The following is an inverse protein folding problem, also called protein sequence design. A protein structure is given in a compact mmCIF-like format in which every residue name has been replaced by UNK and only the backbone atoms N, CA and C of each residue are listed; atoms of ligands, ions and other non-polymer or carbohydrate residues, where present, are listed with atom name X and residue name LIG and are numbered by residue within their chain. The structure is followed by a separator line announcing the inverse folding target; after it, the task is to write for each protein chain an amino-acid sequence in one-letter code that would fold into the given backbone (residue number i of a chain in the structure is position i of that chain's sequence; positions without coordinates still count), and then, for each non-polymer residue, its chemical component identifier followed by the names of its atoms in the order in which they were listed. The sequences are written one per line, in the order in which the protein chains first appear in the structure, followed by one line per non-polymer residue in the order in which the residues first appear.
data_IF_736125097744
#
_entry.id   IF_736125097744
#
_cell.length_a   1.000
_cell.length_b   1.000
_cell.length_c   1.000
_cell.angle_alpha   90.00
_cell.angle_beta   90.00
_cell.angle_gamma   90.00
#
_symmetry.space_group_name_H-M   'P 1'
#
loop_
_entity.id
_entity.type
_entity.pdbx_description
1 polymer ?
#
# COMPACT_ATOMS: atom_id res chain seq x y z
N UNK A 1 -10.09 9.66 26.37
CA UNK A 1 -8.73 10.37 27.02
C UNK A 1 -7.92 11.15 26.12
N UNK A 2 -8.08 12.39 26.29
CA UNK A 2 -7.13 13.51 25.53
C UNK A 2 -5.98 13.80 26.06
N UNK A 3 -4.81 12.97 25.50
CA UNK A 3 -3.58 13.42 25.75
C UNK A 3 -3.14 15.25 25.81
N UNK A 4 -2.59 15.55 26.97
CA UNK A 4 -2.15 17.15 26.86
C UNK A 4 -1.04 17.21 26.18
N UNK A 5 -0.76 17.50 24.67
CA UNK A 5 0.40 17.67 23.93
C UNK A 5 1.73 19.04 24.81
N UNK A 6 1.51 18.60 25.83
CA UNK A 6 2.50 19.91 26.41
C UNK A 6 3.92 19.93 25.52
N UNK A 7 4.36 19.48 24.48
CA UNK A 7 5.74 19.65 24.19
C UNK A 7 4.96 20.41 22.54
N UNK A 8 4.05 20.23 22.22
CA UNK A 8 3.54 20.76 20.75
C UNK A 8 4.01 19.74 19.37
N UNK A 9 4.05 18.32 20.06
CA UNK A 9 4.83 18.00 18.75
C UNK A 9 3.22 17.31 17.95
N UNK A 10 3.92 17.67 16.76
CA UNK A 10 3.01 17.58 15.47
C UNK A 10 3.76 15.95 14.69
N UNK A 11 2.83 15.51 14.12
CA UNK A 11 3.22 14.29 13.46
C UNK A 11 4.29 14.69 12.38
N UNK A 12 4.87 15.30 11.95
CA UNK A 12 5.85 15.84 11.24
C UNK A 12 7.48 15.08 12.75
N UNK A 13 7.31 15.61 13.31
CA UNK A 13 8.24 15.42 15.05
C UNK A 13 8.13 13.71 14.89
N UNK A 14 7.06 13.27 15.06
CA UNK A 14 6.71 12.10 15.29
C UNK A 14 7.31 11.09 14.27
N UNK A 15 6.72 11.32 12.61
CA UNK A 15 7.21 10.65 12.24
C UNK A 15 8.68 10.27 11.36
N UNK A 16 9.91 11.79 11.58
CA UNK A 16 10.99 11.82 11.85
C UNK A 16 11.76 10.92 12.66
N UNK A 17 11.21 10.83 14.13
CA UNK A 17 12.34 10.01 14.80
C UNK A 17 12.17 8.13 14.15
N UNK A 18 11.33 7.85 13.42
CA UNK A 18 11.68 7.02 12.64
C UNK A 18 13.08 6.81 11.44
N UNK A 19 13.36 7.54 10.97
CA UNK A 19 14.97 7.96 10.44
C UNK A 19 15.89 7.65 11.15
N UNK A 20 16.91 6.97 10.45
CA UNK A 20 16.80 6.76 9.10
C UNK A 20 16.87 5.04 8.69
N UNK A 21 15.84 4.58 9.31
CA UNK A 21 14.72 3.29 9.14
C UNK A 21 13.85 3.59 7.88
N UNK A 22 13.23 2.58 7.16
CA UNK A 22 12.64 2.72 6.08
C UNK A 22 10.91 3.23 7.24
N UNK A 23 10.80 4.22 6.39
CA UNK A 23 8.94 4.56 6.42
C UNK A 23 8.05 4.84 5.19
N UNK A 24 7.53 4.46 5.26
CA UNK A 24 6.43 4.55 4.23
C UNK A 24 4.92 5.37 4.59
N UNK A 25 4.71 6.87 3.90
CA UNK A 25 3.34 7.42 4.34
C UNK A 25 2.07 6.80 3.43
N UNK A 26 1.24 6.71 3.91
CA UNK A 26 0.06 5.92 3.43
C UNK A 26 -1.09 6.60 3.45
N UNK A 27 -2.01 7.38 2.53
CA UNK A 27 -2.64 8.72 2.57
C UNK A 27 -4.21 7.88 1.32
N UNK A 28 -5.13 8.80 1.59
CA UNK A 28 -6.09 8.98 0.06
C UNK A 28 -6.19 10.29 -0.12
N UNK A 29 -6.36 10.81 -1.20
CA UNK A 29 -6.52 12.05 -1.73
C UNK A 29 -7.50 13.18 -1.42
N UNK A 30 -8.93 12.61 -1.05
CA UNK A 30 -10.12 12.50 -0.49
C UNK A 30 -10.21 12.48 1.56
N UNK A 31 -9.27 12.07 2.18
CA UNK A 31 -9.24 11.41 3.17
C UNK A 31 -9.84 13.08 4.29
N UNK A 32 -10.84 13.60 4.72
CA UNK A 32 -11.36 14.00 5.54
C UNK A 32 -10.94 14.47 6.90
N UNK A 33 -10.26 13.55 7.25
CA UNK A 33 -9.32 12.94 8.33
C UNK A 33 -7.93 13.49 8.71
N UNK A 34 -7.28 13.32 7.40
CA UNK A 34 -5.93 13.24 7.29
C UNK A 34 -5.90 14.19 5.54
N UNK A 35 -6.68 15.21 5.60
CA UNK A 35 -6.38 16.56 4.56
C UNK A 35 -5.21 15.98 3.52
N UNK A 36 -4.68 16.15 2.51
CA UNK A 36 -3.88 16.12 1.47
C UNK A 36 -2.88 16.88 1.78
N UNK A 37 -3.09 18.30 2.08
CA UNK A 37 -2.24 19.25 1.94
C UNK A 37 -1.63 19.12 3.37
N UNK A 38 -1.68 18.41 4.66
CA UNK A 38 -1.42 18.62 5.76
C UNK A 38 -0.57 17.26 5.52
N UNK A 39 -0.61 15.77 5.04
CA UNK A 39 0.29 14.54 4.84
C UNK A 39 1.13 15.38 3.94
N UNK A 40 0.93 16.13 2.90
CA UNK A 40 2.22 16.78 2.00
C UNK A 40 3.30 17.77 2.95
N UNK A 41 2.64 17.92 3.79
CA UNK A 41 3.55 19.40 4.53
C UNK A 41 4.32 18.17 5.16
N UNK A 42 3.54 17.28 6.36
CA UNK A 42 4.36 16.16 7.19
C UNK A 42 5.53 15.45 6.48
N UNK A 43 5.19 15.22 5.14
CA UNK A 43 6.60 14.36 4.46
C UNK A 43 7.59 15.08 3.85
N UNK A 44 7.33 16.11 3.68
CA UNK A 44 8.07 17.40 3.25
C UNK A 44 9.26 18.06 4.00
N UNK A 45 8.46 17.84 5.55
CA UNK A 45 9.52 18.31 6.77
C UNK A 45 10.01 16.72 7.24
N UNK A 46 9.72 15.03 7.02
CA UNK A 46 10.24 14.26 7.22
C UNK A 46 11.65 13.63 6.43
N UNK A 47 10.88 14.47 4.90
CA UNK A 47 12.17 14.02 3.79
C UNK A 47 13.58 15.04 4.14
N UNK A 48 13.32 16.13 4.54
CA UNK A 48 14.68 17.08 5.08
C UNK A 48 15.49 16.18 6.02
N UNK A 49 14.51 15.35 6.87
CA UNK A 49 15.16 14.74 8.15
C UNK A 49 15.96 13.98 7.03
N UNK A 50 15.52 12.73 6.36
CA UNK A 50 15.92 11.70 6.33
C UNK A 50 17.01 12.00 4.94
N UNK A 51 16.95 13.48 4.64
CA UNK A 51 18.42 14.22 3.47
C UNK A 51 19.54 13.75 4.32
N UNK A 52 19.22 14.19 6.06
CA UNK A 52 20.30 14.36 6.72
C UNK A 52 20.94 13.00 7.07
N UNK A 53 20.25 12.33 6.60
CA UNK A 53 20.74 10.93 7.13
C UNK A 53 21.46 10.25 5.84
N UNK A 54 21.53 10.64 4.76
CA UNK A 54 21.22 10.08 3.63
C UNK A 54 20.69 8.60 3.16
N UNK A 55 19.49 8.77 3.59
CA UNK A 55 18.15 7.76 3.60
C UNK A 55 17.38 8.53 3.06
N UNK A 56 17.16 9.36 1.86
CA UNK A 56 15.69 9.54 1.02
C UNK A 56 15.46 8.33 0.49
N UNK A 57 15.87 7.24 0.08
CA UNK A 57 15.59 5.99 -0.61
C UNK A 57 14.46 5.42 0.50
N UNK A 58 14.83 5.27 1.70
CA UNK A 58 13.92 4.82 3.14
C UNK A 58 13.27 5.38 3.13
N UNK A 59 12.61 6.39 2.64
CA UNK A 59 11.26 7.16 2.88
C UNK A 59 10.06 7.14 1.35
N UNK A 60 8.73 6.86 1.53
CA UNK A 60 8.20 6.77 0.50
C UNK A 60 6.60 7.30 1.13
N UNK A 61 5.82 7.76 0.02
CA UNK A 61 4.54 8.19 -0.02
C UNK A 61 3.69 7.59 -0.74
N UNK A 62 2.70 7.64 -0.67
CA UNK A 62 1.50 6.67 -1.57
C UNK A 62 0.45 7.26 -1.45
N UNK A 63 0.06 8.03 -2.14
CA UNK A 63 -1.59 8.60 -2.60
C UNK A 63 -2.50 8.05 -3.54
N UNK A 64 -3.37 7.23 -3.05
CA UNK A 64 -4.69 6.50 -3.43
C UNK A 64 -5.93 7.60 -3.52
N UNK A 65 -6.85 7.11 -4.98
CA UNK A 65 -8.01 8.05 -4.83
C UNK A 65 -8.76 7.59 -3.56
N UNK A 66 -9.62 8.01 -2.77
CA UNK A 66 -11.00 7.93 -1.94
C UNK A 66 -11.07 8.61 -0.73
N UNK A 67 -12.06 8.29 0.00
CA UNK A 67 -12.02 8.99 1.40
C UNK A 67 -11.23 7.99 2.56
N UNK A 68 -11.31 8.07 3.92
CA UNK A 68 -10.80 7.72 4.92
C UNK A 68 -11.21 5.77 4.52
N UNK A 69 -10.17 5.71 4.19
CA UNK A 69 -10.77 4.07 3.91
C UNK A 69 -9.37 3.18 3.97
N UNK A 70 -9.28 1.73 3.93
CA UNK A 70 -8.25 0.95 3.61
C UNK A 70 -8.47 -0.10 3.05
N UNK A 71 -7.94 0.46 1.70
CA UNK A 71 -8.38 -0.25 0.02
C UNK A 71 -7.44 -1.02 -0.36
N UNK A 72 -7.66 -1.62 -1.49
CA UNK A 72 -6.37 -2.74 -2.02
C UNK A 72 -5.39 -2.02 -2.83
N UNK A 73 -5.68 -1.19 -2.69
CA UNK A 73 -5.04 0.44 -3.70
C UNK A 73 -3.80 0.54 -3.05
N UNK A 74 -3.95 0.83 -1.68
CA UNK A 74 -3.07 1.29 -0.21
C UNK A 74 -2.29 0.21 0.34
N UNK A 75 -2.99 -0.89 0.19
CA UNK A 75 -2.56 -1.96 1.02
C UNK A 75 -1.40 -3.01 0.41
N UNK A 76 -1.21 -2.78 -1.41
CA UNK A 76 -0.19 -3.44 -1.96
C UNK A 76 0.87 -2.60 -1.75
N UNK A 77 1.15 -1.55 -2.25
CA UNK A 77 2.29 -0.51 -1.85
C UNK A 77 3.06 -1.27 -0.80
N UNK A 78 1.94 -0.86 0.82
CA UNK A 78 2.35 -1.37 1.79
C UNK A 78 3.02 -3.02 1.97
N UNK A 79 2.66 -3.91 1.56
CA UNK A 79 3.81 -5.47 1.50
C UNK A 79 4.38 -5.06 1.04
N UNK A 80 4.80 -4.39 -0.57
CA UNK A 80 5.84 -4.23 -1.39
C UNK A 80 6.75 -4.20 -0.38
N UNK A 81 6.34 -2.57 0.48
CA UNK A 81 7.58 -2.36 1.30
C UNK A 81 8.03 -3.18 2.40
N UNK A 82 7.06 -3.66 2.79
CA UNK A 82 7.30 -4.74 3.87
C UNK A 82 8.01 -6.01 3.36
N UNK A 83 8.15 -6.44 2.13
CA UNK A 83 8.63 -7.10 1.59
C UNK A 83 10.38 -6.67 0.89
N UNK A 84 10.26 -5.49 0.28
CA UNK A 84 11.40 -5.22 0.26
C UNK A 84 12.27 -4.57 1.39
N UNK A 85 11.96 -4.30 2.50
CA UNK A 85 12.83 -3.87 4.07
C UNK A 85 12.81 -4.84 4.37
N UNK A 86 11.73 -5.60 4.87
CA UNK A 86 12.22 -6.51 6.39
C UNK A 86 12.31 -7.70 6.11
N UNK A 87 12.49 -8.67 4.25
CA UNK A 87 12.15 -9.84 3.55
C UNK A 87 13.52 -9.62 2.70
N UNK A 88 13.81 -8.36 2.17
CA UNK A 88 15.15 -8.25 1.83
C UNK A 88 14.19 -8.83 0.10
N UNK A 89 13.53 -8.99 0.15
CA UNK A 89 12.61 -9.37 -1.49
C UNK A 89 11.95 -8.65 -1.94
N UNK A 90 12.32 -8.17 -3.66
CA UNK A 90 12.29 -7.23 -4.53
C UNK A 90 11.26 -8.05 -5.49
N UNK A 91 10.23 -8.79 -4.92
CA UNK A 91 9.02 -9.32 -5.75
C UNK A 91 7.60 -8.50 -5.83
N UNK A 92 7.25 -8.20 -6.85
CA UNK A 92 5.69 -7.92 -6.89
C UNK A 92 4.81 -8.34 -6.02
N UNK A 93 3.70 -7.59 -5.36
CA UNK A 93 2.97 -8.14 -4.55
C UNK A 93 2.19 -8.63 -5.38
N UNK A 94 1.55 -9.71 -5.40
CA UNK A 94 0.26 -10.02 -6.67
C UNK A 94 -0.99 -9.74 -5.81
N UNK A 95 -2.08 -9.19 -6.52
CA UNK A 95 -3.33 -8.81 -6.22
C UNK A 95 -4.22 -9.80 -5.55
N UNK A 96 -4.13 -10.14 -4.68
CA UNK A 96 -5.36 -10.86 -4.16
C UNK A 96 -6.56 -10.40 -4.34
N UNK A 97 -7.44 -11.22 -5.03
CA UNK A 97 -8.49 -10.97 -5.65
C UNK A 97 -9.13 -10.86 -3.97
N UNK A 98 -10.07 -9.88 -3.73
CA UNK A 98 -11.31 -9.95 -2.16
C UNK A 98 -11.97 -10.88 -2.22
N UNK A 99 -11.19 -12.33 -1.46
CA UNK A 99 -11.84 -13.42 -1.46
C UNK A 99 -12.30 -13.68 -0.52
N UNK A 100 -12.69 -12.71 0.75
CA UNK A 100 -12.78 -12.97 1.81
C UNK A 100 -14.84 -12.76 2.24
N UNK A 101 -15.02 -11.48 1.58
CA UNK A 101 -16.41 -10.97 1.48
C UNK A 101 -17.60 -10.87 0.67
N UNK A 102 -17.28 -11.90 -0.37
CA UNK A 102 -18.41 -12.10 -1.35
C UNK A 102 -18.36 -13.30 -2.00
N UNK A 103 -19.02 -14.44 -1.11
CA UNK A 103 -19.02 -15.45 -1.49
C UNK A 103 -19.67 -16.21 -3.24
N UNK A 104 -20.21 -14.86 -3.83
CA UNK A 104 -21.11 -15.01 -5.42
C UNK A 104 -19.95 -14.56 -6.24
N UNK A 105 -18.41 -13.37 -5.94
CA UNK A 105 -17.65 -13.12 -6.75
C UNK A 105 -16.58 -14.72 -6.89
N UNK A 106 -16.48 -14.86 -5.91
CA UNK A 106 -15.58 -16.30 -5.67
C UNK A 106 -15.79 -17.30 -6.97
N UNK A 107 -17.14 -17.80 -6.97
CA UNK A 107 -17.64 -18.85 -8.17
C UNK A 107 -17.08 -18.03 -9.25
N UNK A 108 -17.73 -16.99 -9.94
CA UNK A 108 -17.22 -16.67 -11.14
C UNK A 108 -16.08 -16.30 -11.67
N UNK A 109 -15.15 -16.31 -11.03
CA UNK A 109 -13.51 -16.47 -10.92
C UNK A 109 -13.25 -17.79 -11.17
N UNK A 110 -13.11 -18.70 -10.30
CA UNK A 110 -13.26 -19.76 -10.36
C UNK A 110 -13.92 -20.76 -11.69
N UNK A 111 -14.95 -20.57 -12.05
CA UNK A 111 -15.43 -20.82 -13.10
C UNK A 111 -15.05 -19.78 -14.17
N UNK A 112 -14.42 -18.69 -14.68
CA UNK A 112 -13.70 -18.59 -15.62
C UNK A 112 -12.28 -18.85 -15.68
N UNK A 113 -11.95 -19.26 -14.63
CA UNK A 113 -10.56 -20.10 -14.55
C UNK A 113 -10.53 -21.81 -15.45
N UNK A 114 -11.89 -22.44 -14.30
CA UNK A 114 -11.34 -23.53 -14.91
C UNK A 114 -12.34 -23.71 -16.31
N UNK A 115 -13.24 -22.90 -17.27
CA UNK A 115 -13.30 -22.64 -18.62
C UNK A 115 -12.52 -21.87 -19.55
N UNK A 116 -10.84 -21.34 -18.72
CA UNK A 116 -10.26 -21.66 -19.53
C UNK A 116 -9.06 -22.76 -19.79
N UNK A 117 -9.06 -22.91 -18.71
CA UNK A 117 -8.32 -24.35 -18.90
C UNK A 117 -9.12 -25.77 -19.87
N UNK A 118 -10.56 -26.04 -19.86
CA UNK A 118 -11.24 -26.46 -20.44
C UNK A 118 -10.87 -26.41 -21.89
N UNK A 119 -11.13 -24.71 -22.10
CA UNK A 119 -10.57 -24.36 -23.71
C UNK A 119 -9.14 -24.68 -24.31
N UNK A 120 -8.28 -24.86 -23.68
CA UNK A 120 -6.98 -25.28 -24.28
C UNK A 120 -6.73 -26.93 -24.21
N UNK A 121 -7.89 -27.79 -23.67
CA UNK A 121 -7.44 -29.27 -23.55
C UNK A 121 -8.19 -29.56 -25.04
N UNK A 122 -9.29 -28.83 -25.78
CA UNK A 122 -10.15 -29.13 -26.55
C UNK A 122 -9.53 -28.73 -28.21
N UNK A 123 -8.36 -27.87 -27.69
CA UNK A 123 -7.63 -27.61 -29.41
C UNK A 123 -6.52 -28.18 -29.41
N UNK A 124 -6.23 -29.23 -28.94
CA UNK A 124 -4.89 -30.39 -28.70
C UNK A 124 -5.48 -31.73 -29.76
N UNK A 125 -6.74 -31.75 -30.10
CA UNK A 125 -7.57 -32.39 -31.22
C UNK A 125 -8.16 -32.26 -32.41
N UNK A 126 -6.23 -31.70 -33.11
CA UNK A 126 -6.78 -31.55 -34.48
C UNK A 126 -6.38 -32.86 -35.17
N UNK A 127 -6.79 -33.63 -35.65
CA UNK A 127 -6.18 -34.65 -36.47
C UNK A 127 -5.45 -34.14 -37.77
N UNK A 128 -4.00 -34.87 -38.16
CA UNK A 128 -3.47 -34.65 -39.46
C UNK A 128 -4.31 -35.23 -40.77
#
# INVERSE_FOLDING_TARGET
MFQINTYRWDYAQIAALVAPRPLLILNTDSDSIFPLDGVIRVFNQVRRIYELYDAKSKLGLVITPGGHQDTQEIRLPAFSWFNQYLKEEKKPVEMFAHTFFEPLQRISIIWMRLNRVSKWQDESLIPF
#
